data_IF_384224741056
#
_entry.id   IF_384224741056
#
_cell.length_a   1.000
_cell.length_b   1.000
_cell.length_c   1.000
_cell.angle_alpha   90.00
_cell.angle_beta   90.00
_cell.angle_gamma   90.00
#
_symmetry.space_group_name_H-M   'P 1'
#
loop_
_entity.id
_entity.type
_entity.pdbx_description
1 polymer ?
#
# COMPACT_ATOMS: atom_id res chain seq x y z
N UNK A 1 -16.45 -81.43 -1.49
CA UNK A 1 -15.91 -80.10 0.32
C UNK A 1 -15.45 -79.34 -0.90
N UNK A 2 -15.43 -78.05 -1.50
CA UNK A 2 -15.48 -76.90 -2.23
C UNK A 2 -15.33 -75.40 -0.97
N UNK A 3 -13.99 -75.36 -1.01
CA UNK A 3 -13.45 -74.36 0.03
C UNK A 3 -13.99 -73.26 -0.77
N UNK A 4 -15.19 -71.72 -0.09
CA UNK A 4 -15.41 -70.46 -0.51
C UNK A 4 -13.77 -69.60 0.31
N UNK A 5 -13.11 -69.60 -0.93
CA UNK A 5 -12.55 -68.15 -0.73
C UNK A 5 -12.14 -67.37 -1.40
N UNK A 6 -12.64 -66.20 -1.78
CA UNK A 6 -11.75 -64.81 -2.54
C UNK A 6 -13.02 -63.74 -2.64
N UNK A 7 -13.87 -63.26 -1.57
CA UNK A 7 -14.48 -62.46 -1.75
C UNK A 7 -14.06 -61.21 -0.80
N UNK A 8 -13.41 -61.57 -0.20
CA UNK A 8 -12.81 -60.07 0.45
C UNK A 8 -11.45 -59.34 0.55
N UNK A 9 -11.06 -59.89 -1.14
CA UNK A 9 -9.53 -59.25 -0.97
C UNK A 9 -9.62 -58.00 -1.93
N UNK A 10 -10.97 -57.95 -3.03
CA UNK A 10 -10.64 -56.49 -4.17
C UNK A 10 -11.53 -55.10 -2.69
N UNK A 11 -12.33 -55.39 -1.55
CA UNK A 11 -12.78 -54.56 -0.97
C UNK A 11 -11.54 -53.69 0.22
N UNK A 12 -10.48 -54.96 0.44
CA UNK A 12 -9.36 -54.22 1.29
C UNK A 12 -8.52 -52.77 0.45
N UNK A 13 -8.25 -53.73 -0.85
CA UNK A 13 -7.34 -52.82 -1.93
C UNK A 13 -8.17 -51.08 -2.48
N UNK A 14 -8.89 -51.82 -2.46
CA UNK A 14 -10.14 -50.46 -2.98
C UNK A 14 -10.36 -49.29 -1.64
N UNK A 15 -10.25 -50.14 -0.42
CA UNK A 15 -10.18 -48.85 1.02
C UNK A 15 -8.73 -48.25 1.39
N UNK A 16 -7.66 -49.51 0.55
CA UNK A 16 -6.48 -48.51 0.86
C UNK A 16 -6.05 -47.68 -0.09
N UNK A 17 -6.10 -47.68 -1.50
CA UNK A 17 -6.64 -46.66 -2.49
C UNK A 17 -6.39 -45.54 -2.21
N UNK A 18 -8.45 -45.40 -2.04
CA UNK A 18 -8.96 -44.40 -1.35
C UNK A 18 -8.22 -43.76 -0.56
N UNK A 19 -8.10 -44.65 0.96
CA UNK A 19 -7.36 -43.85 1.80
C UNK A 19 -5.80 -42.67 1.28
N UNK A 20 -5.12 -43.65 0.29
CA UNK A 20 -3.63 -43.18 -0.05
C UNK A 20 -4.36 -41.67 -0.91
N UNK A 21 -4.84 -41.58 -1.82
CA UNK A 21 -5.72 -40.60 -2.20
C UNK A 21 -5.94 -39.16 -1.76
N UNK A 22 -6.25 -39.62 -0.51
CA UNK A 22 -7.04 -38.55 0.15
C UNK A 22 -5.92 -38.07 1.35
N UNK A 23 -5.12 -39.04 1.37
CA UNK A 23 -3.29 -38.57 2.61
C UNK A 23 -2.85 -37.65 1.13
N UNK A 24 -2.69 -38.12 0.03
CA UNK A 24 -1.71 -37.36 -1.48
C UNK A 24 -2.41 -35.92 -1.55
N UNK A 25 -3.81 -36.16 -1.33
CA UNK A 25 -4.46 -34.32 -1.52
C UNK A 25 -4.58 -33.50 -0.14
N UNK A 26 -3.99 -33.86 0.86
CA UNK A 26 -4.01 -33.28 1.89
C UNK A 26 -2.30 -32.58 1.63
N UNK A 27 -0.86 -33.34 1.07
CA UNK A 27 0.21 -32.55 1.21
C UNK A 27 0.36 -31.60 0.32
N UNK A 28 -0.49 -31.36 -0.73
CA UNK A 28 -0.66 -30.58 -1.53
C UNK A 28 -0.97 -28.64 -1.76
N UNK A 29 -2.36 -28.77 -0.74
CA UNK A 29 -2.18 -27.50 -0.06
C UNK A 29 -1.47 -26.90 1.05
N UNK A 30 -0.25 -26.83 0.67
CA UNK A 30 0.55 -25.60 1.30
C UNK A 30 -0.18 -24.41 0.91
N UNK A 31 -0.46 -23.49 1.70
CA UNK A 31 -0.96 -21.93 1.70
C UNK A 31 -0.21 -21.24 1.27
N UNK A 32 0.52 -21.12 -0.27
CA UNK A 32 1.60 -20.09 -0.49
C UNK A 32 1.81 -18.50 0.52
N UNK A 33 2.86 -19.07 1.40
CA UNK A 33 2.84 -17.99 2.09
C UNK A 33 3.42 -17.02 1.20
N UNK A 34 2.41 -15.86 1.20
CA UNK A 34 2.71 -14.62 0.35
C UNK A 34 4.40 -14.65 0.69
N UNK A 35 5.13 -13.85 -0.33
CA UNK A 35 6.52 -13.60 -0.25
C UNK A 35 6.19 -12.52 1.39
N UNK A 36 7.07 -13.15 2.13
CA UNK A 36 7.23 -11.83 3.19
C UNK A 36 7.85 -11.50 2.82
N UNK A 37 7.77 -10.39 2.28
CA UNK A 37 8.75 -8.91 2.10
C UNK A 37 9.51 -8.49 3.50
N UNK A 38 10.54 -8.42 3.23
CA UNK A 38 11.17 -8.46 4.79
C UNK A 38 10.79 -7.43 5.31
N UNK A 39 10.82 -7.47 6.90
CA UNK A 39 10.78 -6.25 8.14
C UNK A 39 10.08 -5.44 7.33
N UNK A 40 9.07 -4.75 6.51
CA UNK A 40 8.37 -3.60 6.62
C UNK A 40 8.33 -3.16 7.86
N UNK A 41 8.91 -2.48 9.06
CA UNK A 41 7.98 -2.15 9.89
C UNK A 41 7.17 -0.68 9.42
N UNK A 42 6.19 -0.92 9.16
CA UNK A 42 5.60 0.70 9.65
C UNK A 42 5.11 1.30 10.88
N UNK A 43 6.25 2.71 10.68
CA UNK A 43 6.40 3.21 11.50
C UNK A 43 5.44 3.95 12.29
N UNK A 44 5.44 4.33 13.52
CA UNK A 44 4.68 5.04 14.24
C UNK A 44 4.72 5.93 13.75
N UNK A 45 3.82 7.06 13.66
CA UNK A 45 3.27 8.57 13.49
C UNK A 45 4.29 9.57 14.47
N UNK A 46 5.19 9.85 14.47
CA UNK A 46 5.50 10.65 15.94
C UNK A 46 6.37 12.12 15.04
N UNK A 47 5.40 12.19 14.38
CA UNK A 47 5.79 13.87 13.88
C UNK A 47 5.39 14.53 14.64
N UNK A 48 6.61 15.99 15.51
CA UNK A 48 6.80 16.61 15.98
C UNK A 48 6.03 17.74 15.24
N UNK A 49 5.77 18.04 14.13
CA UNK A 49 5.20 19.42 12.90
C UNK A 49 3.80 19.34 13.13
N UNK A 50 3.38 20.28 13.18
CA UNK A 50 2.02 20.14 13.27
C UNK A 50 1.60 20.13 11.66
N UNK A 51 0.55 19.19 11.16
CA UNK A 51 0.11 18.87 10.05
C UNK A 51 -0.46 20.64 9.35
N UNK A 52 0.21 20.81 8.29
CA UNK A 52 -0.39 22.29 7.15
C UNK A 52 -1.76 21.76 6.83
N UNK A 53 -2.57 23.20 7.52
CA UNK A 53 -3.38 23.82 6.93
C UNK A 53 -3.65 23.37 4.98
N UNK A 54 -4.93 22.14 4.68
CA UNK A 54 -5.13 21.94 3.75
C UNK A 54 -6.44 22.49 3.33
N UNK A 55 -6.47 23.30 1.75
CA UNK A 55 -7.69 23.92 1.28
C UNK A 55 -8.72 23.68 1.21
N UNK A 56 -9.30 22.32 1.40
CA UNK A 56 -10.13 21.15 1.73
C UNK A 56 -10.00 20.08 2.75
N UNK A 57 -10.44 19.92 4.08
CA UNK A 57 -10.16 18.88 4.94
C UNK A 57 -10.51 18.07 4.48
N UNK A 58 -9.60 16.38 4.60
CA UNK A 58 -9.66 15.32 3.43
C UNK A 58 -9.11 14.49 4.79
N UNK A 59 -10.15 13.31 4.90
CA UNK A 59 -9.67 12.04 5.90
C UNK A 59 -9.54 11.16 4.93
N UNK A 60 -8.03 10.43 4.98
CA UNK A 60 -7.67 9.59 4.79
C UNK A 60 -8.36 8.34 4.86
N UNK A 61 -8.58 7.95 6.50
CA UNK A 61 -9.57 7.46 6.93
C UNK A 61 -10.66 7.06 6.98
N UNK A 62 -11.77 8.59 6.32
CA UNK A 62 -13.23 8.27 5.87
C UNK A 62 -13.02 7.62 4.52
N UNK A 63 -12.04 7.63 3.79
CA UNK A 63 -12.00 7.32 2.29
C UNK A 63 -11.19 5.32 2.05
N UNK A 64 -10.26 5.38 2.48
CA UNK A 64 -10.02 4.42 2.71
C UNK A 64 -10.50 3.19 3.79
N UNK A 65 -11.53 3.47 4.36
CA UNK A 65 -12.47 2.43 5.02
C UNK A 65 -13.51 2.24 4.08
N UNK A 66 -13.44 3.01 3.20
CA UNK A 66 -14.64 2.71 1.88
C UNK A 66 -14.20 1.53 0.40
N UNK A 67 -12.74 1.01 1.81
CA UNK A 67 -12.14 0.10 0.56
C UNK A 67 -11.41 0.55 -0.55
N UNK A 68 -11.32 2.16 -0.82
CA UNK A 68 -10.05 2.38 -1.78
C UNK A 68 -8.60 2.35 -1.36
N UNK A 69 -7.77 2.50 -2.17
CA UNK A 69 -6.30 2.29 -2.45
C UNK A 69 -5.72 3.41 -2.50
N UNK A 70 -4.65 3.63 -2.07
CA UNK A 70 -3.86 4.37 -2.23
C UNK A 70 -3.23 5.21 -3.91
N UNK A 71 -3.52 3.92 -4.32
CA UNK A 71 -3.35 4.34 -5.86
C UNK A 71 -3.97 4.88 -6.47
N UNK A 72 -5.26 4.34 -6.43
CA UNK A 72 -6.47 4.67 -6.94
C UNK A 72 -6.85 6.69 -6.62
N UNK A 73 -5.86 7.18 -6.22
CA UNK A 73 -6.09 8.72 -6.01
C UNK A 73 -4.55 9.51 -6.24
N UNK A 74 -3.66 8.09 -5.94
CA UNK A 74 -2.05 8.87 -5.81
C UNK A 74 -1.48 7.84 -7.67
N UNK A 75 -1.02 8.81 -8.45
CA UNK A 75 -0.06 8.31 -9.41
C UNK A 75 1.03 8.61 -9.47
N UNK A 76 1.82 7.54 -10.00
CA UNK A 76 3.01 8.08 -9.90
C UNK A 76 3.51 8.38 -11.15
N UNK A 77 3.65 10.03 -11.55
CA UNK A 77 4.11 10.51 -12.92
C UNK A 77 5.53 9.86 -13.66
N UNK A 78 6.21 9.97 -14.76
CA UNK A 78 7.34 10.29 -14.76
C UNK A 78 7.96 11.66 -14.88
N UNK A 79 9.50 11.43 -13.92
CA UNK A 79 10.08 10.61 -13.92
C UNK A 79 9.92 9.66 -12.54
N UNK A 80 8.54 10.14 -11.92
CA UNK A 80 8.33 9.33 -10.17
C UNK A 80 8.82 9.84 -9.36
N UNK A 81 9.36 11.33 -9.32
CA UNK A 81 9.86 11.35 -7.92
C UNK A 81 8.74 12.15 -7.04
N UNK A 82 7.57 12.39 -7.56
CA UNK A 82 6.31 13.09 -6.51
C UNK A 82 5.68 11.97 -6.87
N UNK A 83 4.38 12.13 -6.08
CA UNK A 83 2.97 11.17 -6.46
C UNK A 83 2.32 12.63 -6.54
N UNK A 84 1.28 12.52 -7.32
CA UNK A 84 0.18 13.63 -8.03
C UNK A 84 -1.08 13.48 -6.71
N UNK A 85 -1.38 14.66 -6.72
CA UNK A 85 -2.48 15.00 -5.97
C UNK A 85 -3.98 14.61 -7.21
N UNK A 86 -4.74 13.82 -6.59
CA UNK A 86 -5.93 13.38 -7.65
C UNK A 86 -6.66 15.08 -8.43
N UNK A 87 -7.17 14.88 -9.29
CA UNK A 87 -7.99 15.28 -10.46
C UNK A 87 -9.31 15.73 -9.00
N UNK A 88 -9.79 17.18 -9.15
CA UNK A 88 -11.42 17.48 -9.09
C UNK A 88 -11.77 16.46 -9.02
N UNK A 89 -12.28 15.95 -10.74
CA UNK A 89 -13.20 14.95 -11.24
C UNK A 89 -13.60 13.39 -10.83
N UNK A 90 -11.76 13.16 -9.89
CA UNK A 90 -12.39 12.30 -8.87
C UNK A 90 -12.65 12.07 -7.76
N UNK A 91 -12.79 13.59 -7.08
CA UNK A 91 -13.47 13.23 -6.00
C UNK A 91 -15.01 13.32 -6.49
N UNK A 92 -15.38 14.20 -8.04
CA UNK A 92 -17.02 14.30 -8.03
C UNK A 92 -17.34 12.92 -8.15
N UNK A 93 -17.03 12.44 -8.62
CA UNK A 93 -17.58 10.81 -9.02
C UNK A 93 -18.21 10.11 -7.80
N UNK A 94 -17.75 10.36 -6.58
CA UNK A 94 -18.98 10.56 -5.90
C UNK A 94 -19.80 11.47 -5.28
N UNK A 95 -18.97 12.86 -5.08
CA UNK A 95 -19.30 14.01 -4.09
C UNK A 95 -20.46 15.20 -5.05
N UNK A 96 -20.34 14.53 -6.81
CA UNK A 96 -21.80 15.08 -6.85
C UNK A 96 -22.88 14.45 -6.27
N UNK A 97 -23.14 13.41 -5.37
CA UNK A 97 -24.28 13.30 -4.79
C UNK A 97 -24.36 13.22 -3.52
N UNK A 98 -23.02 12.55 -2.79
CA UNK A 98 -22.41 12.76 -1.71
C UNK A 98 -22.00 13.86 -0.85
N UNK A 99 -22.40 13.95 0.43
CA UNK A 99 -22.10 15.16 1.38
C UNK A 99 -22.28 16.57 0.75
N UNK A 100 -22.93 16.73 -0.44
CA UNK A 100 -23.00 17.63 -1.44
C UNK A 100 -23.52 19.64 -0.62
N UNK A 101 -24.17 19.14 0.55
CA UNK A 101 -24.43 20.70 1.57
C UNK A 101 -23.22 20.39 2.20
N UNK A 102 -22.15 20.13 2.40
CA UNK A 102 -21.03 20.59 3.18
C UNK A 102 -20.39 21.17 2.76
N UNK A 103 -20.20 22.37 3.54
CA UNK A 103 -19.02 23.72 2.98
C UNK A 103 -17.54 23.44 2.13
N UNK A 104 -17.15 21.91 2.34
CA UNK A 104 -16.21 21.47 2.16
C UNK A 104 -16.22 20.85 0.80
N UNK A 105 -17.14 20.27 0.37
CA UNK A 105 -17.78 19.60 -0.74
C UNK A 105 -18.63 21.04 -1.59
N UNK A 106 -19.01 21.76 -1.14
CA UNK A 106 -19.35 23.03 -1.72
C UNK A 106 -17.93 24.01 -2.36
N UNK A 107 -16.90 23.81 -1.79
CA UNK A 107 -15.76 24.26 -1.91
C UNK A 107 -14.83 23.50 -3.13
N UNK A 108 -15.14 22.01 -2.72
CA UNK A 108 -14.48 21.05 -3.69
C UNK A 108 -15.40 21.33 -5.17
N UNK A 109 -17.10 21.28 -5.49
CA UNK A 109 -17.36 21.54 -6.18
C UNK A 109 -16.94 23.39 -7.21
N UNK A 110 -16.79 23.79 -6.21
CA UNK A 110 -16.31 25.30 -6.95
C UNK A 110 -15.08 25.54 -7.50
N UNK A 111 -14.08 24.29 -7.17
CA UNK A 111 -12.56 24.12 -8.25
C UNK A 111 -13.24 23.33 -9.34
N UNK A 112 -13.68 21.88 -8.82
CA UNK A 112 -14.24 21.28 -10.61
C UNK A 112 -14.95 22.26 -11.33
N UNK A 113 -15.81 23.10 -11.01
CA UNK A 113 -16.72 23.80 -11.59
C UNK A 113 -15.57 25.04 -12.43
N UNK A 114 -14.63 25.38 -11.83
CA UNK A 114 -13.25 26.74 -12.52
C UNK A 114 -12.35 25.74 -13.26
N UNK A 115 -12.48 24.41 -13.20
CA UNK A 115 -11.33 23.80 -13.66
C UNK A 115 -10.22 23.73 -13.14
N UNK A 116 -9.90 24.48 -11.56
CA UNK A 116 -8.29 24.98 -11.37
C UNK A 116 -8.52 23.63 -10.40
N UNK A 117 -7.00 23.26 -10.16
CA UNK A 117 -6.43 22.02 -9.18
C UNK A 117 -6.82 22.78 -8.02
N UNK A 118 -7.11 22.06 -6.92
CA UNK A 118 -6.41 22.34 -5.70
C UNK A 118 -5.18 22.63 -5.21
N UNK A 119 -4.72 23.66 -4.60
CA UNK A 119 -3.70 24.21 -4.10
C UNK A 119 -3.48 22.94 -2.77
N UNK A 120 -3.13 22.08 -2.87
CA UNK A 120 -3.37 20.69 -1.64
C UNK A 120 -1.41 21.40 -1.70
N UNK A 121 -1.20 21.20 0.06
CA UNK A 121 -0.10 21.42 0.60
C UNK A 121 0.46 20.41 0.77
N UNK A 122 1.77 19.88 0.21
CA UNK A 122 3.21 18.67 0.44
C UNK A 122 3.11 18.76 1.96
N UNK A 123 2.83 17.53 2.24
CA UNK A 123 3.27 17.56 3.71
C UNK A 123 4.99 16.80 3.78
N UNK A 124 5.60 15.83 2.73
CA UNK A 124 6.95 15.45 2.33
C UNK A 124 7.63 16.39 1.26
N UNK A 125 8.78 16.73 1.79
CA UNK A 125 9.51 16.89 0.79
C UNK A 125 10.97 16.35 0.73
N UNK A 126 11.38 16.14 -0.29
CA UNK A 126 12.83 15.06 -0.28
C UNK A 126 13.65 16.89 -0.38
N UNK A 127 15.14 16.31 -0.04
CA UNK A 127 16.13 17.61 0.00
C UNK A 127 16.14 17.86 -1.21
N UNK A 128 16.69 18.94 -1.99
CA UNK A 128 17.47 19.07 -3.13
C UNK A 128 18.38 18.31 -3.45
N UNK A 129 19.45 17.65 -4.40
CA UNK A 129 20.29 16.78 -4.70
C UNK A 129 19.94 15.41 -4.71
N UNK A 130 19.01 15.31 -3.81
CA UNK A 130 18.66 13.85 -3.27
C UNK A 130 18.53 13.31 -4.10
N UNK A 131 18.35 11.87 -5.19
CA UNK A 131 18.13 10.66 -5.80
C UNK A 131 17.02 10.49 -5.30
N UNK A 132 16.01 10.15 -5.28
CA UNK A 132 15.06 9.98 -4.99
C UNK A 132 13.72 9.31 -5.76
N UNK A 133 13.29 8.49 -5.78
CA UNK A 133 12.01 8.25 -6.85
C UNK A 133 10.95 7.04 -6.37
N UNK A 134 9.31 7.41 -6.23
CA UNK A 134 8.61 6.29 -6.14
C UNK A 134 8.52 5.30 -6.76
N UNK A 135 8.88 5.42 -8.16
CA UNK A 135 8.92 4.09 -8.88
C UNK A 135 9.43 3.17 -8.39
N UNK A 136 11.11 3.58 -7.84
CA UNK A 136 11.82 2.84 -8.05
C UNK A 136 11.33 1.75 -6.15
N UNK A 137 11.30 2.68 -5.04
CA UNK A 137 10.46 1.70 -4.35
C UNK A 137 9.45 0.88 -4.60
N UNK A 138 8.21 1.15 -5.31
CA UNK A 138 7.38 0.73 -5.71
C UNK A 138 7.09 -0.70 -6.46
N UNK A 139 8.66 -0.13 -7.22
CA UNK A 139 8.90 -1.70 -8.26
C UNK A 139 9.46 -2.71 -6.98
N UNK A 140 10.32 -1.96 -6.44
CA UNK A 140 10.66 -3.34 -5.30
C UNK A 140 9.63 -3.54 -4.14
N UNK A 141 8.72 -3.57 -4.48
CA UNK A 141 7.52 -3.80 -3.44
C UNK A 141 7.49 -2.86 -2.21
N UNK A 142 7.85 -1.92 -2.04
CA UNK A 142 7.51 -1.50 -1.01
C UNK A 142 6.31 -0.63 -0.56
N UNK A 143 5.89 -0.93 0.26
CA UNK A 143 4.49 -0.30 0.80
C UNK A 143 4.38 1.20 0.73
N UNK A 144 3.12 1.47 0.99
CA UNK A 144 3.07 3.54 1.02
C UNK A 144 3.43 3.55 2.70
N UNK A 145 2.89 2.66 3.73
CA UNK A 145 2.79 2.96 4.81
C UNK A 145 4.32 2.55 5.27
N UNK A 146 5.04 1.79 4.90
CA UNK A 146 6.27 2.00 5.38
C UNK A 146 7.36 3.26 5.33
N UNK A 147 6.78 4.37 4.54
CA UNK A 147 7.39 5.93 4.74
C UNK A 147 6.20 6.88 5.20
N UNK A 148 4.93 6.66 4.95
CA UNK A 148 4.11 7.77 5.28
C UNK A 148 3.17 7.28 6.89
N UNK A 149 3.54 5.84 7.03
CA UNK A 149 2.89 5.54 8.54
C UNK A 149 1.28 5.03 8.25
N UNK A 150 0.68 5.15 9.74
CA UNK A 150 -0.81 4.38 9.67
C UNK A 150 -1.66 5.55 8.89
N UNK A 151 -1.56 5.85 7.57
CA UNK A 151 -2.29 6.66 6.72
C UNK A 151 -3.70 6.22 6.61
N UNK A 152 -4.07 4.70 6.85
CA UNK A 152 -5.36 4.59 6.86
C UNK A 152 -6.41 4.69 8.79
N UNK A 153 -5.39 5.29 9.22
CA UNK A 153 -5.96 5.84 10.64
C UNK A 153 -6.00 7.08 10.32
N UNK A 154 -5.54 7.97 10.00
CA UNK A 154 -5.31 9.61 9.68
C UNK A 154 -6.40 10.23 8.98
N UNK A 155 -7.03 11.20 9.92
CA UNK A 155 -7.96 11.91 10.01
C UNK A 155 -7.79 13.20 9.03
N UNK A 156 -6.10 13.71 9.58
CA UNK A 156 -5.53 14.62 8.75
C UNK A 156 -3.73 14.07 8.47
N UNK A 157 -3.41 13.84 7.42
CA UNK A 157 -2.38 13.73 6.66
C UNK A 157 -1.08 14.64 7.65
N UNK A 158 -0.04 13.82 8.04
CA UNK A 158 0.94 14.48 9.06
C UNK A 158 2.11 13.66 8.49
N UNK A 159 3.34 14.43 8.74
CA UNK A 159 4.43 13.67 8.15
C UNK A 159 5.13 12.61 9.29
N UNK A 160 5.57 11.44 8.56
CA UNK A 160 6.33 10.74 9.42
C UNK A 160 7.80 11.16 9.77
N UNK A 161 8.58 12.00 10.19
CA UNK A 161 9.47 12.54 10.26
C UNK A 161 10.85 11.24 10.20
N UNK A 162 10.67 9.81 10.90
CA UNK A 162 11.37 9.16 11.42
C UNK A 162 12.13 9.17 10.28
N UNK A 163 11.50 8.80 9.19
CA UNK A 163 12.07 8.06 8.19
C UNK A 163 12.18 8.54 7.01
N UNK A 164 12.28 9.84 6.79
CA UNK A 164 13.21 10.81 5.62
C UNK A 164 14.63 11.05 6.08
N UNK A 165 14.98 10.48 6.94
CA UNK A 165 16.38 10.91 7.70
C UNK A 165 17.43 10.18 6.74
N UNK A 166 18.55 10.62 6.28
CA UNK A 166 19.60 9.54 5.82
C UNK A 166 19.75 8.36 6.22
N UNK A 167 20.19 8.19 7.74
CA UNK A 167 19.94 6.93 8.61
C UNK A 167 18.85 6.37 8.26
N UNK A 168 17.67 6.81 8.09
CA UNK A 168 16.57 5.88 8.25
C UNK A 168 16.94 5.13 6.80
N UNK A 169 17.15 6.31 5.43
CA UNK A 169 17.30 5.07 4.08
C UNK A 169 18.27 4.32 4.12
N UNK A 170 19.31 4.51 4.92
CA UNK A 170 20.78 3.86 4.74
C UNK A 170 20.20 2.55 5.22
N UNK A 171 19.68 2.74 6.26
CA UNK A 171 19.37 1.15 7.44
C UNK A 171 17.96 0.36 6.81
N UNK A 172 17.30 1.18 6.04
CA UNK A 172 16.17 0.32 5.34
C UNK A 172 17.07 -0.18 4.15
N UNK A 173 17.75 0.40 3.46
CA UNK A 173 18.52 -0.08 2.20
C UNK A 173 20.01 -1.16 2.79
N UNK A 174 20.49 -1.13 3.70
CA UNK A 174 20.94 -2.16 4.58
C UNK A 174 20.24 -3.54 5.19
N UNK A 175 19.21 -3.03 5.65
CA UNK A 175 18.09 -4.63 5.93
C UNK A 175 18.01 -5.18 4.62
N UNK A 176 17.72 -4.56 3.52
CA UNK A 176 17.34 -5.11 2.34
C UNK A 176 17.99 -5.46 1.14
N UNK A 177 19.11 -5.44 1.15
CA UNK A 177 20.61 -5.58 0.67
C UNK A 177 20.71 -4.69 -0.27
N UNK A 178 19.93 -3.40 -0.40
CA UNK A 178 19.83 -2.51 -1.73
C UNK A 178 21.16 -1.78 -1.35
N UNK A 179 21.46 -0.80 -2.76
CA UNK A 179 22.64 0.03 -2.76
C UNK A 179 22.78 1.01 -1.50
N UNK A 180 23.96 1.03 -0.71
CA UNK A 180 24.36 2.01 0.45
C UNK A 180 24.94 2.96 -0.05
N UNK A 181 25.24 3.54 -1.33
CA UNK A 181 27.00 4.29 -2.04
C UNK A 181 26.41 5.82 -1.94
N UNK A 182 27.12 6.36 -1.17
CA UNK A 182 26.51 7.93 -1.94
C UNK A 182 26.09 8.58 -3.06
N UNK A 183 26.90 8.15 -3.72
CA UNK A 183 25.97 8.31 -5.15
C UNK A 183 24.94 8.03 -5.79
N UNK A 184 24.20 6.39 -4.99
CA UNK A 184 23.08 6.28 -4.92
C UNK A 184 21.46 7.09 -5.13
N UNK A 185 22.35 8.37 -4.13
CA UNK A 185 21.39 8.70 -3.25
C UNK A 185 21.94 10.85 -3.33
N UNK A 186 22.78 10.69 -3.87
CA UNK A 186 23.40 11.99 -4.18
C UNK A 186 24.15 12.44 -5.33
N UNK A 187 23.39 13.09 -5.94
CA UNK A 187 23.59 13.25 -7.58
C UNK A 187 24.65 15.01 -7.53
N UNK A 188 25.49 14.64 -8.26
CA UNK A 188 26.10 16.29 -8.44
C UNK A 188 25.24 16.33 -9.61
#
# INVERSE_FOLDING_TARGET
>A
MAKRIGWLAPIVMAATLVAFLFLAARLTAQPSASPQTAKQMVPDNPSEHTPPVQPIPYSHKKHLSLGLDCKDCHTNPEPGKLMTFPETSKCMLCHVTVAKDKPSIQKLASFAKSQRPIPWVRVYNVLPGIAWTHRAHSAAGVRCETCHGPVREMEVMSEVTSVVTMYSCLSCHEMNHAKTSCDTCHKN
#
